data_IF_233246066982
#
_entry.id   IF_233246066982
#
_cell.length_a   1.000
_cell.length_b   1.000
_cell.length_c   1.000
_cell.angle_alpha   90.00
_cell.angle_beta   90.00
_cell.angle_gamma   90.00
#
_symmetry.space_group_name_H-M   'P 1'
#
loop_
_entity.id
_entity.type
_entity.pdbx_description
1 polymer ?
#
# COMPACT_ATOMS: atom_id res chain seq x y z
N UNK A 1 -14.84 -0.32 -8.45
CA UNK A 1 -13.77 -0.84 -8.82
C UNK A 1 -12.47 -0.68 -7.47
N UNK A 2 -11.88 -1.55 -6.91
CA UNK A 2 -11.37 -1.58 -5.91
C UNK A 2 -9.44 -1.11 -6.56
N UNK A 3 -9.07 -0.38 -5.59
CA UNK A 3 -7.63 0.20 -5.72
C UNK A 3 -6.52 -0.12 -4.25
N UNK A 4 -5.58 -0.26 -4.77
CA UNK A 4 -4.56 -0.57 -3.28
C UNK A 4 -3.80 0.53 -3.85
N UNK A 5 -3.00 1.52 -2.78
CA UNK A 5 -2.07 2.47 -2.70
C UNK A 5 -1.11 2.57 -1.08
N UNK A 6 0.06 2.39 -1.60
CA UNK A 6 0.89 2.96 -0.48
C UNK A 6 0.51 4.62 -0.49
N UNK A 7 0.53 4.67 0.95
CA UNK A 7 0.22 6.09 1.63
C UNK A 7 1.24 6.15 2.83
N UNK A 8 2.03 7.58 2.94
CA UNK A 8 2.53 7.73 3.66
C UNK A 8 2.49 8.38 5.34
N UNK A 9 2.91 8.63 5.94
CA UNK A 9 2.76 8.87 7.24
C UNK A 9 2.22 10.53 7.22
N UNK A 10 2.33 11.02 6.22
CA UNK A 10 1.68 12.33 6.06
C UNK A 10 0.28 12.57 5.29
N UNK A 11 0.32 11.29 4.91
CA UNK A 11 -1.17 11.26 3.87
C UNK A 11 -0.97 11.30 2.27
N UNK A 12 0.63 11.10 2.48
CA UNK A 12 0.75 11.51 0.25
C UNK A 12 0.40 10.27 -0.25
N UNK A 13 0.33 10.08 -1.52
CA UNK A 13 0.04 8.78 -2.17
C UNK A 13 1.38 8.95 -3.05
N UNK A 14 1.73 7.56 -3.39
CA UNK A 14 2.62 7.05 -4.61
C UNK A 14 1.85 6.58 -5.25
N UNK A 15 1.92 7.01 -6.39
CA UNK A 15 1.08 6.40 -8.09
C UNK A 15 1.92 5.49 -8.61
N UNK A 16 2.78 5.28 -8.09
CA UNK A 16 3.80 4.26 -8.91
C UNK A 16 3.74 2.74 -8.51
N UNK A 17 2.86 3.18 -6.70
CA UNK A 17 2.92 1.70 -6.09
C UNK A 17 1.34 2.08 -5.76
N UNK A 18 0.86 1.53 -6.72
CA UNK A 18 -0.61 1.27 -6.53
C UNK A 18 -1.18 -0.15 -7.81
N UNK A 19 -1.92 -0.72 -6.88
CA UNK A 19 -2.62 -1.33 -8.48
C UNK A 19 -4.00 -2.23 -7.31
N UNK A 20 -4.80 -2.42 -8.49
CA UNK A 20 -6.15 -2.81 -8.50
C UNK A 20 -6.40 -4.34 -7.77
N UNK A 21 -4.82 -4.93 -7.85
CA UNK A 21 -4.75 -6.27 -6.91
C UNK A 21 -3.89 -6.18 -5.69
N UNK A 22 -4.74 -6.91 -4.63
CA UNK A 22 -3.62 -6.26 -3.06
C UNK A 22 -2.60 -6.85 -3.02
N UNK A 23 -2.18 -8.24 -3.37
CA UNK A 23 -0.80 -9.06 -3.96
C UNK A 23 -0.20 -8.80 -4.66
N UNK A 24 -0.16 -7.81 -5.90
CA UNK A 24 0.45 -7.46 -6.65
C UNK A 24 0.93 -5.65 -6.14
N UNK A 25 -0.29 -5.43 -5.72
CA UNK A 25 0.08 -4.04 -4.37
C UNK A 25 1.15 -4.34 -4.06
N UNK A 26 1.34 -5.22 -2.91
CA UNK A 26 2.22 -5.94 -2.18
C UNK A 26 3.49 -6.09 -2.79
N UNK A 27 3.72 -6.29 -3.63
CA UNK A 27 5.14 -6.86 -4.44
C UNK A 27 5.63 -6.04 -5.03
N UNK A 28 4.74 -4.87 -5.77
CA UNK A 28 5.26 -3.75 -6.15
C UNK A 28 5.90 -2.55 -4.59
N UNK A 29 5.12 -2.57 -3.60
CA UNK A 29 5.97 -1.45 -2.51
C UNK A 29 7.02 -2.77 -1.84
N UNK A 30 7.57 -4.25 -2.03
CA UNK A 30 8.01 -4.84 -1.87
C UNK A 30 9.61 -4.87 -2.37
N UNK A 31 8.85 -4.49 -3.66
CA UNK A 31 10.36 -4.51 -4.61
C UNK A 31 11.36 -3.07 -4.61
N UNK A 32 10.55 -1.73 -3.95
CA UNK A 32 11.04 -0.22 -3.96
C UNK A 32 11.28 -0.33 -2.50
N UNK A 33 10.98 -1.44 -1.52
CA UNK A 33 11.06 -0.74 0.16
C UNK A 33 12.39 -1.21 0.96
N UNK A 34 12.86 -0.29 1.45
CA UNK A 34 14.36 -0.78 2.00
C UNK A 34 13.96 -1.56 3.32
N UNK A 35 13.05 -1.49 4.31
CA UNK A 35 12.51 -2.25 4.97
C UNK A 35 11.17 -2.78 5.11
N UNK A 36 10.45 -3.90 4.96
CA UNK A 36 8.99 -4.25 5.65
C UNK A 36 8.89 -4.74 6.39
N UNK A 37 7.65 -4.46 7.17
CA UNK A 37 6.85 -4.85 8.28
C UNK A 37 5.55 -5.66 8.25
N UNK A 38 5.53 -6.51 8.45
CA UNK A 38 4.30 -7.45 8.53
C UNK A 38 3.42 -7.89 9.77
N UNK A 39 2.10 -8.03 10.41
CA UNK A 39 2.17 -8.61 11.39
C UNK A 39 1.06 -9.53 10.63
N UNK A 40 1.07 -10.63 11.18
CA UNK A 40 0.19 -11.84 10.79
C UNK A 40 -0.72 -12.48 12.33
N UNK A 41 -1.55 -12.31 12.28
CA UNK A 41 -2.82 -13.24 13.26
C UNK A 41 -3.36 -14.02 12.22
N UNK A 42 -3.59 -15.15 12.96
CA UNK A 42 -3.77 -16.22 12.50
C UNK A 42 -3.60 -16.82 11.00
N UNK A 43 -2.29 -16.96 10.90
CA UNK A 43 -2.27 -16.88 9.26
C UNK A 43 -2.13 -16.13 8.47
N UNK A 44 -3.12 -14.93 8.76
CA UNK A 44 -3.62 -13.66 7.73
C UNK A 44 -2.44 -12.69 8.03
N UNK A 45 -2.23 -11.65 7.46
CA UNK A 45 -1.23 -10.67 7.40
C UNK A 45 -2.42 -9.14 7.67
N UNK A 46 -2.34 -8.78 8.33
CA UNK A 46 -3.39 -8.02 9.09
C UNK A 46 -2.99 -6.28 8.83
N UNK A 47 -1.55 -6.46 8.57
CA UNK A 47 -0.92 -5.25 8.54
C UNK A 47 0.39 -5.34 7.96
N UNK A 48 0.72 -4.39 7.00
CA UNK A 48 2.05 -4.57 5.77
C UNK A 48 2.18 -2.52 6.08
N UNK A 49 3.60 -2.54 6.46
CA UNK A 49 4.44 -0.84 6.61
C UNK A 49 5.45 -0.97 5.75
N UNK A 50 5.89 -0.42 5.27
CA UNK A 50 7.00 -0.28 4.64
C UNK A 50 7.84 0.55 4.50
N UNK A 51 9.20 0.98 4.80
CA UNK A 51 10.05 2.06 4.53
C UNK A 51 10.13 2.05 3.27
N UNK A 52 10.04 3.32 2.35
CA UNK A 52 11.06 3.63 1.20
C UNK A 52 10.94 5.57 1.09
N UNK A 53 12.44 5.46 1.08
CA UNK A 53 13.24 6.87 1.22
C UNK A 53 12.64 7.54 2.39
N UNK A 54 13.24 6.62 3.35
CA UNK A 54 13.05 7.12 4.76
C UNK A 54 11.67 7.54 5.05
N UNK A 55 10.83 7.02 4.20
CA UNK A 55 9.36 7.86 4.32
C UNK A 55 8.64 5.96 4.87
N UNK A 56 7.52 6.20 5.99
CA UNK A 56 6.58 5.39 6.12
C UNK A 56 5.83 5.06 5.52
N UNK A 57 5.16 4.53 4.88
CA UNK A 57 3.89 3.64 3.84
C UNK A 57 3.14 2.60 4.39
N UNK A 58 2.06 2.80 4.54
CA UNK A 58 1.08 1.66 4.73
C UNK A 58 0.33 1.32 3.38
N UNK A 59 -0.22 0.25 3.34
CA UNK A 59 -0.82 0.01 2.22
C UNK A 59 -2.62 0.29 2.38
N UNK A 60 -3.15 0.92 1.79
CA UNK A 60 -4.88 1.20 2.38
C UNK A 60 -5.45 0.73 1.03
N UNK A 61 -7.03 -0.17 1.29
CA UNK A 61 -7.87 -0.27 -0.08
C UNK A 61 -8.20 1.23 -0.15
N UNK A 62 -8.65 1.94 -1.22
CA UNK A 62 -9.14 3.24 -1.93
C UNK A 62 -10.06 2.88 -3.01
N UNK A 63 -11.35 3.37 -3.24
CA UNK A 63 -11.79 3.69 -3.93
C UNK A 63 -11.75 4.59 -4.79
N UNK A 64 -11.44 4.35 -6.38
CA UNK A 64 -11.45 5.56 -6.96
C UNK A 64 -12.37 6.83 -6.65
N UNK A 65 -12.84 7.90 -6.65
CA UNK A 65 -13.39 8.58 -7.13
C UNK A 65 -13.79 8.78 -8.14
N UNK A 66 -15.17 8.53 -8.75
CA UNK A 66 -16.11 8.57 -9.99
C UNK A 66 -16.27 9.55 -9.73
N UNK A 67 -16.15 10.42 -10.34
CA UNK A 67 -16.74 11.86 -10.78
C UNK A 67 -17.92 11.61 -11.26
N UNK A 68 -19.03 12.20 -10.98
CA UNK A 68 -20.53 11.70 -11.61
C UNK A 68 -20.51 13.38 -11.79
N UNK A 69 -20.64 13.34 -12.97
CA UNK A 69 -20.84 14.51 -14.04
C UNK A 69 -22.36 14.76 -14.20
#
# INVERSE_FOLDING_TARGET
MKMYMAIDQYGQTYHGLKHPRKDLCERLCNSHAEKMYQDKKDGTTVFCGYVIGGLWLQLFEVQPVEKAV
#
